data_IF_732339611734
#
_entry.id   IF_732339611734
#
_cell.length_a   1.000
_cell.length_b   1.000
_cell.length_c   1.000
_cell.angle_alpha   90.00
_cell.angle_beta   90.00
_cell.angle_gamma   90.00
#
_symmetry.space_group_name_H-M   'P 1'
#
loop_
_entity.id
_entity.type
_entity.pdbx_description
1 polymer ?
#
# COMPACT_ATOMS: atom_id res chain seq x y z
N UNK A 1 -9.27 0.17 0.36
CA UNK A 1 -9.94 0.90 1.45
C UNK A 1 -11.32 1.86 1.04
N UNK A 2 -11.29 2.94 -0.17
CA UNK A 2 -12.34 3.78 -0.61
C UNK A 2 -13.14 2.97 -0.62
N UNK A 3 -13.34 2.08 -1.64
CA UNK A 3 -14.69 1.11 -2.19
C UNK A 3 -14.67 0.32 -1.14
N UNK A 4 -14.54 0.13 0.17
CA UNK A 4 -15.01 -0.71 1.02
C UNK A 4 -15.88 0.59 1.82
N UNK A 5 -15.67 2.32 1.69
CA UNK A 5 -16.23 3.12 2.16
C UNK A 5 -15.77 3.64 3.40
N UNK A 6 -14.16 3.28 3.34
CA UNK A 6 -13.43 3.89 4.34
C UNK A 6 -13.27 5.36 3.70
N UNK A 7 -13.55 6.91 4.63
CA UNK A 7 -13.51 7.62 4.42
C UNK A 7 -12.13 8.30 3.85
N UNK A 8 -12.45 9.34 2.56
CA UNK A 8 -11.27 9.44 2.18
C UNK A 8 -10.22 10.02 2.97
N UNK A 9 -10.69 11.29 3.76
CA UNK A 9 -10.00 11.66 5.03
C UNK A 9 -8.88 10.81 5.64
N UNK A 10 -9.67 9.98 5.85
CA UNK A 10 -8.88 8.71 7.04
C UNK A 10 -7.89 8.14 6.59
N UNK A 11 -7.97 7.61 4.85
CA UNK A 11 -7.08 7.31 4.25
C UNK A 11 -6.08 7.95 3.76
N UNK A 12 -5.72 9.30 4.04
CA UNK A 12 -4.88 10.22 4.13
C UNK A 12 -4.21 10.14 5.40
N UNK A 13 -5.00 10.36 6.52
CA UNK A 13 -4.74 10.73 7.61
C UNK A 13 -3.83 9.22 7.77
N UNK A 14 -4.61 7.74 7.25
CA UNK A 14 -3.43 6.91 7.96
C UNK A 14 -2.36 6.81 7.40
N UNK A 15 -2.07 7.06 6.20
CA UNK A 15 -0.48 7.16 4.86
C UNK A 15 0.62 8.00 5.83
N UNK A 16 -0.29 9.20 6.28
CA UNK A 16 0.51 10.60 7.00
C UNK A 16 0.75 9.64 8.38
N UNK A 17 -0.14 9.02 9.05
CA UNK A 17 0.58 8.34 10.37
C UNK A 17 1.25 7.22 10.52
N UNK A 18 0.95 6.63 9.27
CA UNK A 18 2.34 5.31 8.41
C UNK A 18 3.31 5.98 8.12
N UNK A 19 3.62 7.32 8.34
CA UNK A 19 5.30 7.89 7.96
C UNK A 19 5.21 7.82 6.57
N UNK A 20 4.51 8.11 5.50
CA UNK A 20 4.36 7.92 4.38
C UNK A 20 4.47 9.83 3.89
N UNK A 21 5.39 10.06 3.33
CA UNK A 21 5.57 12.01 3.25
C UNK A 21 4.55 12.41 1.86
N UNK A 22 3.62 11.81 1.87
CA UNK A 22 1.84 12.06 1.05
C UNK A 22 0.85 11.19 1.74
N UNK A 23 -0.01 11.34 1.63
CA UNK A 23 -1.37 10.17 1.75
C UNK A 23 -1.43 9.76 0.52
N UNK A 24 -2.05 8.21 0.14
CA UNK A 24 -2.36 7.81 -0.73
C UNK A 24 -2.81 8.31 -2.03
N UNK A 25 -4.01 9.08 -1.56
CA UNK A 25 -4.94 9.45 -2.65
C UNK A 25 -4.32 10.87 -3.20
N UNK A 26 -3.13 11.59 -2.90
CA UNK A 26 -2.71 12.42 -3.13
C UNK A 26 -1.52 11.88 -3.96
N UNK A 27 -0.71 11.12 -3.30
CA UNK A 27 0.26 10.49 -4.20
C UNK A 27 -0.03 9.61 -5.47
N UNK A 28 -1.70 9.32 -5.18
CA UNK A 28 -2.05 8.83 -7.00
C UNK A 28 -1.98 9.78 -8.06
N UNK A 29 -2.80 11.21 -7.11
CA UNK A 29 -2.84 12.49 -8.16
C UNK A 29 -1.48 13.09 -8.62
N UNK A 30 -0.48 12.84 -8.17
CA UNK A 30 1.16 13.44 -8.28
C UNK A 30 1.34 12.48 -9.56
N UNK A 31 0.77 11.00 -9.52
CA UNK A 31 1.63 9.97 -10.44
C UNK A 31 0.72 9.50 -11.88
N UNK A 32 -0.64 10.33 -11.85
CA UNK A 32 -0.86 10.60 -12.43
C UNK A 32 -2.65 9.17 -12.37
N UNK A 33 -3.53 9.43 -12.00
CA UNK A 33 -4.93 8.36 -12.13
C UNK A 33 -4.66 7.92 -13.45
N UNK A 34 -4.92 8.52 -14.80
CA UNK A 34 -4.67 7.49 -15.62
C UNK A 34 -4.09 6.95 -16.30
N UNK A 35 -2.26 6.78 -15.46
CA UNK A 35 -1.40 5.87 -15.44
C UNK A 35 -1.95 4.87 -14.84
N UNK A 36 -2.40 5.46 -13.39
CA UNK A 36 -2.49 3.90 -13.18
C UNK A 36 -3.90 2.80 -13.72
N UNK A 37 -4.85 3.72 -14.43
CA UNK A 37 -5.48 2.82 -15.20
C UNK A 37 -5.36 2.49 -16.77
N UNK A 38 -4.13 2.70 -16.85
CA UNK A 38 -3.50 2.16 -18.04
C UNK A 38 -3.10 0.82 -17.98
N UNK A 39 -2.16 1.44 -16.64
CA UNK A 39 -1.15 -0.10 -15.80
C UNK A 39 -2.67 -1.11 -16.00
N UNK A 40 -3.31 -0.71 -15.29
CA UNK A 40 -4.09 -1.84 -14.67
C UNK A 40 -4.83 -2.78 -16.29
N UNK A 41 -5.59 -1.34 -17.49
CA UNK A 41 -5.78 -2.24 -18.53
C UNK A 41 -5.04 -3.31 -19.26
N UNK A 42 -3.36 -2.77 -19.03
CA UNK A 42 -2.22 -3.78 -19.87
C UNK A 42 -2.27 -5.17 -18.83
N UNK A 43 -2.10 -4.90 -17.83
CA UNK A 43 -2.31 -5.89 -16.59
C UNK A 43 -3.48 -6.66 -17.00
N UNK A 44 -4.43 -6.32 -17.05
CA UNK A 44 -5.71 -7.36 -17.50
C UNK A 44 -5.43 -7.62 -18.71
N UNK A 45 -4.94 -7.00 -19.81
CA UNK A 45 -4.89 -8.05 -21.03
C UNK A 45 -3.63 -8.56 -21.02
N UNK A 46 -2.88 -9.05 -20.11
CA UNK A 46 -1.62 -9.71 -20.38
C UNK A 46 -1.42 -10.83 -19.38
N UNK A 47 -2.25 -10.52 -18.32
CA UNK A 47 -2.58 -11.60 -17.56
C UNK A 47 -3.79 -12.32 -17.18
N UNK A 48 -5.32 -11.64 -17.54
CA UNK A 48 -6.34 -12.40 -17.71
C UNK A 48 -7.29 -11.18 -16.62
N UNK A 49 -8.42 -11.67 -17.06
CA UNK A 49 -9.52 -10.59 -15.69
C UNK A 49 -9.25 -10.77 -14.27
N UNK A 50 -8.96 -12.13 -13.85
CA UNK A 50 -8.74 -12.31 -12.46
C UNK A 50 -7.09 -11.52 -11.90
N UNK A 51 -6.36 -11.14 -12.84
CA UNK A 51 -4.87 -10.50 -12.22
C UNK A 51 -5.52 -9.18 -11.44
N UNK A 52 -6.67 -8.45 -11.91
CA UNK A 52 -6.93 -7.15 -11.13
C UNK A 52 -8.58 -7.05 -10.64
N UNK A 53 -8.08 -6.12 -9.39
CA UNK A 53 -9.29 -6.01 -8.26
C UNK A 53 -10.37 -5.56 -8.80
N UNK A 54 -11.83 -6.11 -9.03
CA UNK A 54 -12.79 -5.62 -9.62
C UNK A 54 -12.98 -4.05 -9.16
N UNK A 55 -13.07 -3.84 -7.92
CA UNK A 55 -13.02 -2.44 -7.12
C UNK A 55 -12.41 -1.58 -7.35
N UNK A 56 -11.41 -2.04 -7.46
CA UNK A 56 -10.12 -1.12 -8.14
C UNK A 56 -10.30 -0.56 -9.63
N UNK A 57 -10.72 -1.62 -10.91
CA UNK A 57 -11.31 -1.43 -11.94
C UNK A 57 -12.66 -0.02 -11.81
N UNK A 58 -13.31 -0.66 -11.02
CA UNK A 58 -14.57 0.45 -11.02
C UNK A 58 -14.28 1.62 -10.90
N UNK A 59 -13.08 2.04 -9.57
CA UNK A 59 -12.79 3.15 -8.92
C UNK A 59 -12.51 4.11 -10.03
N UNK A 60 -11.10 3.39 -10.67
CA UNK A 60 -10.19 4.55 -12.35
C UNK A 60 -11.29 4.43 -12.85
N UNK A 61 -12.09 3.08 -13.80
CA UNK A 61 -13.56 3.61 -14.47
C UNK A 61 -13.77 4.97 -14.44
N UNK A 62 -14.52 5.07 -13.19
CA UNK A 62 -15.11 5.58 -12.52
C UNK A 62 -14.16 7.77 -12.82
N UNK A 63 -13.45 7.91 -12.01
CA UNK A 63 -12.49 8.31 -12.11
C UNK A 63 -12.32 9.12 -13.74
N UNK A 64 -11.53 8.16 -14.33
CA UNK A 64 -11.14 8.63 -15.59
C UNK A 64 -11.77 8.90 -17.17
N UNK A 65 -12.82 7.79 -16.84
CA UNK A 65 -14.03 7.88 -18.22
C UNK A 65 -14.97 8.49 -17.92
N UNK A 66 -15.52 8.74 -16.52
CA UNK A 66 -16.44 9.02 -16.72
C UNK A 66 -16.88 10.73 -15.83
N UNK A 67 -15.63 11.08 -15.23
CA UNK A 67 -15.50 12.24 -14.73
C UNK A 67 -14.21 13.23 -14.83
N UNK A 68 -13.74 12.38 -16.16
CA UNK A 68 -12.17 13.10 -16.34
C UNK A 68 -11.17 13.21 -15.63
N UNK A 69 -11.26 12.66 -14.65
CA UNK A 69 -10.02 13.05 -13.42
C UNK A 69 -8.96 12.02 -13.68
N UNK A 70 -7.75 13.10 -13.92
CA UNK A 70 -6.91 12.45 -14.61
C UNK A 70 -5.65 12.31 -13.61
N UNK A 71 -5.49 13.25 -12.33
CA UNK A 71 -4.71 13.79 -11.32
C UNK A 71 -4.49 15.19 -11.18
N UNK A 72 -3.48 15.54 -10.63
CA UNK A 72 -2.84 16.88 -10.66
C UNK A 72 -2.52 17.39 -11.90
N UNK A 73 -1.85 16.38 -12.94
CA UNK A 73 -1.51 17.34 -14.18
C UNK A 73 -3.29 17.70 -14.91
N UNK A 74 -4.38 17.44 -14.60
CA UNK A 74 -5.65 18.53 -15.25
C UNK A 74 -6.27 18.98 -14.04
N UNK A 75 -5.85 19.19 -13.06
CA UNK A 75 -5.90 20.07 -11.43
C UNK A 75 -7.37 18.70 -11.40
N UNK A 76 -7.87 18.03 -11.70
CA UNK A 76 -8.74 16.89 -11.10
C UNK A 76 -8.29 15.48 -11.10
N UNK A 77 -8.13 15.19 -10.16
CA UNK A 77 -7.77 13.64 -9.52
C UNK A 77 -9.01 13.23 -7.87
N UNK A 78 -8.23 12.47 -7.35
CA UNK A 78 -8.92 12.41 -6.24
C UNK A 78 -9.11 14.23 -5.22
N UNK A 79 -8.23 14.78 -5.24
CA UNK A 79 -8.20 15.98 -5.23
C UNK A 79 -8.50 17.12 -6.28
N UNK A 80 -9.69 18.10 -5.90
CA UNK A 80 -9.55 19.22 -6.49
C UNK A 80 -8.32 20.09 -6.77
N UNK A 81 -7.91 20.82 -7.44
CA UNK A 81 -6.90 21.65 -7.50
C UNK A 81 -7.04 22.89 -8.03
N UNK A 82 -7.59 23.95 -6.79
CA UNK A 82 -8.10 25.22 -7.49
C UNK A 82 -6.88 26.24 -7.57
N UNK A 83 -7.07 27.23 -8.59
CA UNK A 83 -6.20 27.96 -8.77
C UNK A 83 -5.64 29.02 -8.06
N UNK A 84 -6.40 29.12 -6.81
CA UNK A 84 -6.18 30.08 -5.79
C UNK A 84 -7.01 29.10 -4.10
N UNK A 85 -5.98 28.78 -3.01
CA UNK A 85 -5.98 28.04 -2.17
C UNK A 85 -5.69 26.54 -1.96
N UNK A 86 -6.29 25.55 -0.91
CA UNK A 86 -4.93 24.29 -0.83
C UNK A 86 -6.15 23.77 -1.71
N UNK A 87 -5.51 22.82 -2.06
CA UNK A 87 -6.35 21.65 -2.56
C UNK A 87 -7.26 20.75 -1.68
N UNK A 88 -8.25 20.25 -1.81
CA UNK A 88 -9.64 19.16 -1.50
C UNK A 88 -9.63 18.32 -1.98
N UNK A 89 -9.64 17.52 -1.35
CA UNK A 89 -10.86 16.31 -0.96
C UNK A 89 -12.08 16.23 -2.42
N UNK A 90 -12.60 15.48 -3.52
CA UNK A 90 -12.83 15.99 -4.23
C UNK A 90 -14.68 15.57 -3.74
N UNK A 91 -15.66 16.20 -3.27
CA UNK A 91 -16.49 15.88 -2.74
C UNK A 91 -17.25 14.85 -3.68
N UNK A 92 -17.32 14.28 -4.54
CA UNK A 92 -17.78 12.90 -5.71
C UNK A 92 -17.27 11.62 -4.71
N UNK A 93 -15.96 11.95 -4.14
CA UNK A 93 -15.64 10.47 -3.85
C UNK A 93 -16.45 9.98 -3.24
N UNK A 94 -16.98 10.30 -2.07
CA UNK A 94 -18.23 10.21 -1.31
C UNK A 94 -19.42 9.16 -2.09
N UNK A 95 -19.64 9.53 -3.13
CA UNK A 95 -20.65 9.01 -4.29
C UNK A 95 -20.15 7.46 -4.74
N UNK A 96 -18.78 7.54 -5.07
CA UNK A 96 -18.07 6.27 -5.53
C UNK A 96 -18.16 4.99 -4.89
N UNK A 97 -18.91 4.77 -3.42
CA UNK A 97 -18.97 4.04 -2.90
C UNK A 97 -20.29 4.07 -2.56
N UNK A 98 -20.92 2.85 -2.08
CA UNK A 98 -22.13 2.57 -1.54
C UNK A 98 -22.29 2.46 -0.50
N UNK A 99 -21.42 1.85 0.51
CA UNK A 99 -20.98 1.74 1.97
C UNK A 99 -20.53 2.80 2.18
N UNK A 100 -20.83 3.96 3.17
CA UNK A 100 -20.18 4.48 3.97
C UNK A 100 -19.76 3.79 5.15
N UNK A 101 -18.59 4.02 6.00
CA UNK A 101 -18.27 3.65 7.35
C UNK A 101 -18.40 4.88 8.01
N UNK A 102 -19.16 4.81 9.20
CA UNK A 102 -18.93 6.30 9.96
C UNK A 102 -17.24 5.90 10.71
N UNK A 103 -16.73 6.81 10.67
CA UNK A 103 -15.67 7.35 11.29
C UNK A 103 -15.11 7.10 12.36
N UNK A 104 -16.00 7.15 13.40
CA UNK A 104 -16.01 6.04 14.38
C UNK A 104 -15.56 4.71 14.50
N UNK A 105 -16.45 4.15 13.40
CA UNK A 105 -16.01 2.60 13.14
C UNK A 105 -14.81 2.10 12.71
N UNK A 106 -14.14 2.75 12.07
CA UNK A 106 -12.75 2.98 11.42
C UNK A 106 -11.16 2.49 12.24
N UNK A 107 -11.28 1.61 12.34
CA UNK A 107 -9.26 1.41 12.85
C UNK A 107 -8.22 1.97 12.20
N UNK A 108 -8.06 2.44 12.49
CA UNK A 108 -7.17 3.19 11.94
C UNK A 108 -5.47 2.44 12.00
N UNK A 109 -5.54 1.66 13.29
CA UNK A 109 -4.11 1.11 13.00
C UNK A 109 -4.01 -0.16 12.14
N UNK A 110 -5.79 -0.76 11.99
CA UNK A 110 -5.99 -1.81 10.60
C UNK A 110 -4.92 -0.99 9.27
N UNK A 111 -5.54 0.42 9.52
CA UNK A 111 -5.77 1.27 8.08
C UNK A 111 -4.15 1.17 7.58
N UNK A 112 -3.52 1.47 8.88
CA UNK A 112 -1.85 1.82 8.74
C UNK A 112 -1.19 0.67 8.09
N UNK A 113 -1.32 -0.69 9.02
CA UNK A 113 -0.96 -1.89 8.95
C UNK A 113 -1.41 -2.12 7.36
N UNK A 114 -2.40 -2.05 6.91
CA UNK A 114 -2.72 -2.60 5.63
C UNK A 114 -1.93 -2.02 4.70
N UNK A 115 -1.95 -0.36 4.50
CA UNK A 115 -0.56 0.65 3.55
C UNK A 115 0.76 -0.38 3.82
N UNK A 116 1.39 -0.58 5.06
CA UNK A 116 3.04 -0.91 5.77
C UNK A 116 3.11 -2.01 5.09
N UNK A 117 2.15 -3.22 5.56
CA UNK A 117 2.00 -4.74 4.68
C UNK A 117 2.01 -5.04 3.82
N UNK A 118 1.16 -4.40 2.93
CA UNK A 118 1.22 -4.46 1.29
C UNK A 118 2.51 -4.56 1.02
N UNK A 119 3.46 -3.30 1.37
CA UNK A 119 4.43 -2.81 0.69
C UNK A 119 5.62 -3.91 1.08
N UNK A 120 5.63 -4.39 2.20
CA UNK A 120 6.60 -5.01 3.11
C UNK A 120 6.50 -6.57 2.54
N UNK A 121 5.12 -7.23 2.24
CA UNK A 121 4.75 -7.92 1.89
C UNK A 121 5.67 -8.28 -0.04
N UNK A 122 5.37 -7.32 -0.66
CA UNK A 122 5.53 -7.22 -1.80
C UNK A 122 7.50 -6.99 -1.90
N UNK A 123 7.74 -6.26 -1.20
CA UNK A 123 9.27 -6.55 -0.72
C UNK A 123 10.30 -7.54 -0.45
N UNK A 124 9.21 -8.69 0.23
CA UNK A 124 9.45 -10.03 0.77
C UNK A 124 9.32 -10.58 -0.32
N UNK A 125 8.33 -10.60 -1.23
CA UNK A 125 8.00 -11.64 -2.61
C UNK A 125 9.40 -11.67 -3.19
N UNK A 126 9.85 -10.43 -3.73
CA UNK A 126 10.79 -9.77 -4.25
C UNK A 126 12.12 -10.46 -3.76
N UNK A 127 12.46 -10.22 -3.59
CA UNK A 127 13.78 -10.94 -2.15
C UNK A 127 13.44 -12.09 -2.47
N UNK A 128 12.52 -12.72 -2.16
CA UNK A 128 12.45 -14.66 -2.53
C UNK A 128 12.52 -15.14 -3.56
N UNK A 129 12.34 -14.33 -4.45
CA UNK A 129 12.27 -14.40 -6.18
C UNK A 129 13.64 -13.97 -6.34
N UNK A 130 14.92 -13.34 -5.73
CA UNK A 130 16.13 -13.02 -6.35
C UNK A 130 15.84 -12.46 -6.91
N UNK A 131 14.53 -11.12 -7.08
CA UNK A 131 14.91 -10.08 -7.83
C UNK A 131 15.97 -8.95 -6.90
N UNK A 132 15.66 -8.74 -6.35
CA UNK A 132 16.81 -8.11 -4.92
C UNK A 132 17.41 -9.33 -3.85
N UNK A 133 18.62 -9.33 -4.13
CA UNK A 133 19.28 -10.04 -3.51
C UNK A 133 19.99 -9.57 -1.72
N UNK A 134 20.03 -8.46 -1.79
CA UNK A 134 20.53 -7.62 -0.57
C UNK A 134 19.70 -6.67 0.29
N UNK A 135 19.17 -7.20 1.62
CA UNK A 135 17.99 -6.74 2.70
C UNK A 135 18.24 -5.56 2.06
N UNK A 136 19.56 -4.81 2.63
CA UNK A 136 20.20 -3.24 2.54
C UNK A 136 19.23 -2.65 1.33
N UNK A 137 19.61 -3.12 -0.10
CA UNK A 137 19.11 -2.69 -1.14
C UNK A 137 17.53 -2.34 -1.07
N UNK A 138 17.00 -3.30 -0.73
CA UNK A 138 15.51 -3.12 -0.42
C UNK A 138 14.96 -2.26 0.55
N UNK A 139 15.60 -2.16 1.68
CA UNK A 139 15.20 -1.19 2.68
C UNK A 139 15.54 0.13 1.89
N UNK A 140 16.71 0.79 1.64
CA UNK A 140 17.04 1.97 1.37
C UNK A 140 16.72 2.14 -0.14
N UNK A 141 16.55 1.04 -1.14
CA UNK A 141 15.35 1.61 -2.24
C UNK A 141 13.91 1.63 -1.92
N UNK A 142 13.55 1.02 -0.82
CA UNK A 142 11.77 1.89 -0.57
C UNK A 142 11.65 3.06 0.06
N UNK A 143 12.60 3.44 0.95
CA UNK A 143 12.70 4.82 1.82
C UNK A 143 12.94 5.65 0.32
N UNK A 144 14.30 5.44 0.13
CA UNK A 144 14.36 6.65 -1.87
C UNK A 144 13.49 6.30 -2.47
N UNK A 145 12.93 5.48 -3.48
CA UNK A 145 12.26 5.23 -4.13
C UNK A 145 10.93 5.54 -4.36
N UNK A 146 10.12 5.33 -3.52
CA UNK A 146 8.95 5.26 -3.26
C UNK A 146 8.34 5.94 -1.67
N UNK A 147 9.23 6.07 -0.90
CA UNK A 147 8.65 7.09 0.36
C UNK A 147 7.99 5.97 1.57
N UNK A 148 8.67 4.69 1.14
CA UNK A 148 8.16 4.02 2.93
C UNK A 148 8.67 5.13 3.90
N UNK A 149 7.71 4.12 4.80
CA UNK A 149 8.18 5.01 6.56
C UNK A 149 9.73 4.74 6.75
N UNK A 150 10.23 5.58 6.71
CA UNK A 150 11.57 5.87 7.42
C UNK A 150 11.81 5.95 8.72
N UNK A 151 11.29 5.60 9.43
CA UNK A 151 11.46 5.31 11.13
C UNK A 151 11.76 3.72 11.03
N UNK A 152 10.93 2.93 9.96
CA UNK A 152 11.07 1.79 10.42
C UNK A 152 12.52 0.86 9.77
N UNK A 153 13.30 1.79 9.42
CA UNK A 153 14.44 1.50 8.27
C UNK A 153 14.48 0.64 7.14
N UNK A 154 12.78 0.52 6.37
CA UNK A 154 12.99 0.28 5.22
C UNK A 154 11.79 -0.80 5.38
N UNK A 155 11.14 -1.54 4.32
CA UNK A 155 10.77 -2.80 4.17
C UNK A 155 10.49 -3.92 4.94
N UNK A 156 12.39 -4.39 4.43
CA UNK A 156 12.35 -5.47 5.14
C UNK A 156 12.63 -5.58 6.84
N UNK A 157 13.30 -4.56 7.41
CA UNK A 157 13.84 -3.84 8.28
C UNK A 157 12.52 -3.79 8.83
N UNK A 158 11.09 -3.50 8.72
CA UNK A 158 10.35 -3.01 8.87
C UNK A 158 9.37 -4.69 9.42
N UNK A 159 9.46 -6.04 8.56
CA UNK A 159 8.97 -6.81 9.02
C UNK A 159 10.24 -7.59 10.54
N UNK A 160 11.48 -7.21 10.23
CA UNK A 160 12.56 -7.79 11.02
C UNK A 160 12.31 -7.31 12.25
N UNK A 161 11.92 -5.94 12.90
CA UNK A 161 11.56 -4.97 14.02
C UNK A 161 10.34 -5.42 14.68
N UNK A 162 9.33 -6.12 13.65
CA UNK A 162 8.10 -6.86 14.50
C UNK A 162 8.27 -7.95 14.76
N UNK A 163 9.48 -8.53 14.32
CA UNK A 163 9.62 -10.41 14.08
C UNK A 163 9.04 -10.94 13.29
N UNK A 164 9.45 -12.19 12.71
CA UNK A 164 8.81 -12.52 11.13
C UNK A 164 7.51 -13.30 11.75
N UNK A 165 7.35 -14.13 12.88
CA UNK A 165 6.30 -14.82 13.70
C UNK A 165 4.89 -13.43 13.76
N UNK A 166 5.23 -12.61 14.54
CA UNK A 166 4.20 -11.26 14.56
C UNK A 166 3.71 -10.99 13.44
N UNK A 167 4.90 -11.08 12.13
CA UNK A 167 4.33 -10.06 10.85
C UNK A 167 3.59 -10.82 10.06
N UNK A 168 3.82 -12.40 10.22
CA UNK A 168 2.76 -13.55 9.80
C UNK A 168 1.59 -13.79 9.90
N UNK A 169 1.80 -13.34 11.63
CA UNK A 169 0.35 -13.79 12.40
C UNK A 169 -0.81 -12.87 11.53
N UNK A 170 -0.36 -10.88 11.45
CA UNK A 170 -0.86 -10.29 11.02
C UNK A 170 -1.44 -10.03 9.94
N UNK A 171 -0.25 -10.74 8.88
CA UNK A 171 -0.74 -10.48 7.50
C UNK A 171 -1.99 -11.86 7.10
N UNK A 172 -1.93 -12.99 8.48
CA UNK A 172 -2.85 -13.71 8.09
C UNK A 172 -4.47 -13.12 8.43
N UNK A 173 -4.55 -12.39 9.62
CA UNK A 173 -5.46 -11.61 10.19
C UNK A 173 -6.48 -10.70 8.99
N UNK A 174 -4.97 -10.08 8.07
CA UNK A 174 -5.51 -8.92 7.33
C UNK A 174 -5.89 -9.79 5.80
N UNK A 175 -5.51 -11.20 5.88
CA UNK A 175 -5.60 -11.75 4.79
C UNK A 175 -7.25 -12.37 4.75
N UNK A 176 -7.79 -12.76 5.89
CA UNK A 176 -9.24 -13.08 6.09
C UNK A 176 -9.93 -12.15 6.67
N UNK A 177 -9.74 -10.91 6.35
CA UNK A 177 -10.57 -9.55 6.06
C UNK A 177 -10.33 -8.90 4.76
N UNK A 178 -9.46 -8.91 4.61
CA UNK A 178 -9.66 -8.39 3.21
C UNK A 178 -9.03 -8.99 1.93
N UNK A 179 -8.18 -9.99 1.57
CA UNK A 179 -8.22 -11.03 0.67
C UNK A 179 -6.74 -11.49 0.30
N UNK A 180 -6.39 -12.19 -0.57
CA UNK A 180 -5.23 -12.93 -0.87
C UNK A 180 -3.85 -12.35 -1.15
N UNK A 181 -3.50 -10.92 -1.23
CA UNK A 181 -3.21 -9.92 -1.46
C UNK A 181 -2.16 -9.84 0.08
N UNK A 182 -2.61 -10.39 1.27
CA UNK A 182 -2.15 -10.14 2.59
C UNK A 182 -1.57 -11.34 2.61
N UNK A 183 -1.86 -12.57 2.32
CA UNK A 183 -1.07 -13.64 2.07
C UNK A 183 0.19 -13.77 2.79
N UNK A 184 1.18 -14.55 3.90
CA UNK A 184 2.68 -14.59 3.36
C UNK A 184 3.02 -15.25 3.04
N UNK A 185 4.58 -15.24 2.11
CA UNK A 185 5.05 -15.97 1.40
C UNK A 185 5.63 -17.16 1.92
N UNK A 186 6.35 -18.03 1.39
CA UNK A 186 7.10 -19.09 2.04
C UNK A 186 8.11 -18.83 3.12
N UNK A 187 9.17 -17.81 1.89
CA UNK A 187 10.18 -17.38 2.83
C UNK A 187 9.27 -16.92 4.32
N UNK A 188 8.78 -16.14 4.51
CA UNK A 188 8.27 -15.17 5.48
C UNK A 188 7.76 -16.35 6.49
N UNK A 189 7.23 -17.29 6.21
CA UNK A 189 6.48 -18.47 7.08
C UNK A 189 7.53 -19.42 7.18
N UNK A 190 8.64 -19.69 6.71
CA UNK A 190 9.88 -20.42 7.48
C UNK A 190 10.57 -19.71 8.42
N UNK A 191 10.86 -18.19 8.19
CA UNK A 191 11.15 -17.26 9.14
C UNK A 191 10.76 -17.19 10.45
N UNK A 192 9.55 -17.30 10.36
CA UNK A 192 8.46 -17.00 11.22
C UNK A 192 8.14 -18.96 12.21
N UNK A 193 8.56 -19.54 11.46
CA UNK A 193 9.16 -20.97 12.31
C UNK A 193 10.71 -21.28 12.87
N UNK A 194 11.44 -20.93 11.78
CA UNK A 194 13.13 -21.17 12.67
C UNK A 194 13.16 -19.72 13.37
N UNK A 195 12.56 -18.78 13.57
CA UNK A 195 13.27 -17.31 14.48
C UNK A 195 14.22 -16.58 13.32
N UNK A 196 14.42 -17.25 12.08
CA UNK A 196 15.12 -15.84 10.97
C UNK A 196 14.66 -15.14 10.79
N UNK A 197 15.65 -13.91 10.16
CA UNK A 197 15.34 -12.26 10.00
C UNK A 197 15.84 -11.99 8.61
N UNK A 198 15.77 -11.27 7.64
CA UNK A 198 16.78 -10.84 7.04
C UNK A 198 18.08 -10.12 6.83
N UNK A 199 18.72 -9.78 8.37
CA UNK A 199 19.85 -9.58 8.85
C UNK A 199 20.57 -9.91 9.58
N UNK A 200 19.96 -11.38 9.79
CA UNK A 200 20.54 -12.14 10.98
C UNK A 200 20.15 -12.21 12.16
N UNK A 201 20.25 -12.71 13.40
CA UNK A 201 20.30 -12.18 14.77
C UNK A 201 21.60 -11.62 15.07
N UNK A 202 21.25 -10.78 16.07
CA UNK A 202 22.62 -9.57 16.69
C UNK A 202 23.74 -10.39 17.75
N UNK A 203 22.60 -11.37 17.75
CA UNK A 203 23.78 -12.80 18.82
C UNK A 203 25.02 -13.01 17.55
N UNK A 204 24.24 -13.84 16.34
CA UNK A 204 25.29 -14.04 15.61
C UNK A 204 26.67 -13.41 15.01
N UNK A 205 26.39 -12.09 15.04
CA UNK A 205 27.72 -11.47 14.49
C UNK A 205 28.55 -10.78 15.54
N UNK A 206 27.76 -11.04 16.87
CA UNK A 206 29.22 -10.77 18.28
C UNK A 206 30.08 -12.18 18.15
N UNK A 207 29.72 -13.38 17.73
CA UNK A 207 30.69 -14.01 17.97
C UNK A 207 31.43 -14.72 16.80
N UNK A 208 31.75 -13.84 15.68
CA UNK A 208 32.50 -13.66 14.38
C UNK A 208 33.15 -12.76 14.65
#
# INVERSE_FOLDING_TARGET
>A
MLMEGVPPAMIEAAGKQAGMPVGPLSLNDEVAVDLAYKVLKATKTQLGEGAVDPAQEKLLNEMVEKHGRLGRKNKKGFYDYPEAGPKRLWPGLAELTRNKLEPELVDMEELKHRLLVTQALEAARTYEEGVVTDPREADVGSIIGFGFAPYSGGTLSYIDNMGAAAFVKLCESLAKKHGERFKPNRLLKRMAKTGESFYGSAEKKAAA
#
